data_IF_147940520487
#
_entry.id   IF_147940520487
#
_cell.length_a   1.000
_cell.length_b   1.000
_cell.length_c   1.000
_cell.angle_alpha   90.00
_cell.angle_beta   90.00
_cell.angle_gamma   90.00
#
_symmetry.space_group_name_H-M   'P 1'
#
loop_
_entity.id
_entity.type
_entity.pdbx_description
1 polymer ?
#
# COMPACT_ATOMS: atom_id res chain seq x y z
N UNK A 1 -21.24 38.37 28.81
CA UNK A 1 -21.42 37.31 28.11
C UNK A 1 -21.94 37.19 26.99
N UNK A 2 -20.58 36.74 25.89
CA UNK A 2 -21.31 36.80 24.24
C UNK A 2 -20.75 35.39 24.11
N UNK A 3 -21.93 34.46 23.21
CA UNK A 3 -21.71 33.21 22.90
C UNK A 3 -20.98 32.76 22.02
N UNK A 4 -20.77 31.59 22.08
CA UNK A 4 -19.61 30.45 21.71
C UNK A 4 -20.06 30.62 19.67
N UNK A 5 -18.79 30.94 19.41
CA UNK A 5 -18.78 30.48 17.91
C UNK A 5 -18.50 29.19 17.56
N UNK A 6 -19.29 28.18 17.46
CA UNK A 6 -19.24 27.14 16.79
C UNK A 6 -18.37 27.10 15.77
N UNK A 7 -17.19 26.83 16.21
CA UNK A 7 -16.00 26.32 14.61
C UNK A 7 -17.11 24.88 14.09
N UNK A 8 -17.35 25.33 13.09
CA UNK A 8 -18.19 23.65 12.37
C UNK A 8 -16.33 22.70 12.08
N UNK A 9 -16.50 21.93 12.81
CA UNK A 9 -15.15 21.23 12.91
C UNK A 9 -15.06 20.54 11.71
N UNK A 10 -14.54 20.22 10.47
CA UNK A 10 -14.34 19.52 9.18
C UNK A 10 -14.31 17.83 10.30
N UNK A 11 -14.98 17.26 9.40
CA UNK A 11 -14.78 16.13 10.27
C UNK A 11 -13.48 14.98 9.68
N UNK A 12 -13.06 14.47 10.96
CA UNK A 12 -11.87 14.47 10.59
C UNK A 12 -11.94 12.91 9.80
N UNK A 13 -11.16 12.73 8.78
CA UNK A 13 -11.11 11.95 8.10
C UNK A 13 -10.22 11.03 8.67
N UNK A 14 -11.09 9.28 8.62
CA UNK A 14 -10.34 8.74 9.84
C UNK A 14 -9.61 7.63 8.24
N UNK A 15 -8.39 7.00 8.04
CA UNK A 15 -7.11 6.28 7.14
C UNK A 15 -7.58 5.57 8.12
N UNK A 16 -7.18 3.94 6.80
CA UNK A 16 -6.67 2.84 6.78
C UNK A 16 -5.02 2.86 6.28
N UNK A 17 -4.03 2.70 6.57
CA UNK A 17 -2.87 2.69 6.27
C UNK A 17 -2.44 1.02 6.25
N UNK A 18 -2.42 1.00 4.58
CA UNK A 18 -1.84 -0.58 4.32
C UNK A 18 -0.12 -0.27 3.75
N UNK A 19 0.87 -0.71 4.66
CA UNK A 19 2.49 -0.70 4.53
C UNK A 19 2.98 -1.72 3.49
N UNK A 20 3.60 -1.76 2.37
CA UNK A 20 3.88 -2.16 1.65
C UNK A 20 5.60 -3.33 2.15
N UNK A 21 5.86 -4.64 2.76
CA UNK A 21 6.68 -4.84 3.37
C UNK A 21 7.34 -5.44 2.18
N UNK A 22 8.28 -4.18 1.43
CA UNK A 22 9.57 -4.80 0.98
C UNK A 22 10.98 -4.15 0.87
N UNK A 23 10.94 -2.86 1.97
CA UNK A 23 12.40 -2.14 2.34
C UNK A 23 12.36 -1.92 3.44
N UNK A 24 14.09 -2.03 3.80
CA UNK A 24 14.74 -1.76 5.04
C UNK A 24 14.70 -0.47 4.69
N UNK A 25 14.41 0.20 6.21
CA UNK A 25 14.27 1.40 6.20
C UNK A 25 15.27 2.14 6.32
N UNK A 26 16.77 1.70 6.17
CA UNK A 26 17.84 2.01 6.14
C UNK A 26 18.29 2.87 4.43
N UNK A 27 17.26 2.51 3.85
CA UNK A 27 17.44 2.29 2.36
C UNK A 27 16.84 3.59 1.70
N UNK A 28 15.90 4.32 2.76
CA UNK A 28 15.20 5.15 2.36
C UNK A 28 15.83 6.91 2.17
N UNK A 29 15.97 7.01 1.07
CA UNK A 29 16.71 8.98 1.10
C UNK A 29 15.50 9.62 1.12
N UNK A 30 14.30 9.94 0.39
CA UNK A 30 13.17 10.80 0.04
C UNK A 30 11.75 9.69 0.14
N UNK A 31 10.99 10.75 0.83
CA UNK A 31 9.43 10.71 1.04
C UNK A 31 8.77 11.03 0.37
N UNK A 32 7.51 10.95 -0.27
CA UNK A 32 6.80 12.06 -1.16
C UNK A 32 5.60 11.59 -0.72
N UNK A 33 4.56 12.29 -0.87
CA UNK A 33 2.84 11.38 -0.61
C UNK A 33 2.32 12.67 -1.78
N UNK A 34 1.50 11.72 -2.50
CA UNK A 34 0.45 12.12 -3.86
C UNK A 34 -0.57 12.06 -3.23
N UNK A 35 -1.73 12.77 -3.03
CA UNK A 35 -3.33 12.36 -2.40
C UNK A 35 -3.82 12.32 -4.45
N UNK A 36 -4.72 11.62 -4.08
CA UNK A 36 -5.64 11.96 -5.45
C UNK A 36 -7.06 12.17 -5.46
N UNK A 37 -7.69 12.45 -6.49
CA UNK A 37 -9.19 12.87 -6.44
C UNK A 37 -9.87 12.19 -5.40
N UNK A 38 -9.71 11.04 -5.35
CA UNK A 38 -10.52 10.46 -4.12
C UNK A 38 -10.47 10.04 -3.21
N UNK A 39 -9.39 10.83 -2.51
CA UNK A 39 -8.94 11.68 -1.11
C UNK A 39 -7.67 10.40 -0.47
N UNK A 40 -7.61 9.01 -1.83
CA UNK A 40 -6.27 8.33 -1.50
C UNK A 40 -5.30 8.69 -1.72
N UNK A 41 -4.14 8.54 -0.68
CA UNK A 41 -2.81 9.16 -0.26
C UNK A 41 -1.88 8.10 -0.84
N UNK A 42 -1.24 7.88 -1.88
CA UNK A 42 -0.27 7.08 -2.39
C UNK A 42 1.07 7.85 -1.70
N UNK A 43 2.11 6.72 -1.14
CA UNK A 43 2.96 6.92 -0.03
C UNK A 43 4.14 6.59 -1.10
N UNK A 44 5.23 7.62 -1.78
CA UNK A 44 6.17 6.87 -2.58
C UNK A 44 7.77 7.36 -1.68
N UNK A 45 8.45 6.08 -2.14
CA UNK A 45 9.84 6.44 -1.29
C UNK A 45 10.93 6.29 -2.40
N UNK A 46 12.04 7.12 -2.56
CA UNK A 46 13.02 6.81 -3.15
C UNK A 46 14.01 6.05 -2.44
N UNK A 47 14.42 5.15 -3.08
CA UNK A 47 15.66 4.13 -2.18
C UNK A 47 16.68 4.40 -3.21
N UNK A 48 17.79 4.23 -2.79
CA UNK A 48 19.31 3.83 -3.16
C UNK A 48 19.69 3.03 -2.60
N UNK A 49 19.60 1.90 -3.48
CA UNK A 49 20.40 0.33 -3.26
C UNK A 49 21.55 0.58 -4.42
N UNK A 50 22.93 -0.03 -3.41
CA UNK A 50 23.79 -0.24 -3.67
C UNK A 50 23.94 -1.73 -4.47
N UNK A 51 24.76 -2.19 -5.35
CA UNK A 51 24.50 -3.71 -5.57
C UNK A 51 25.75 -4.02 -6.24
N UNK A 52 26.96 -4.57 -5.64
CA UNK A 52 27.85 -5.06 -6.07
C UNK A 52 28.08 -6.44 -7.12
N UNK A 53 27.96 -6.36 -8.15
CA UNK A 53 28.27 -7.28 -9.43
C UNK A 53 29.40 -8.51 -8.93
N UNK A 54 29.25 -9.75 -9.54
CA UNK A 54 29.71 -10.48 -9.61
C UNK A 54 31.18 -10.35 -9.90
N UNK A 55 31.83 -9.22 -10.51
CA UNK A 55 32.56 -8.72 -11.98
C UNK A 55 32.83 -7.59 -10.89
N UNK A 56 32.76 -7.27 -9.27
CA UNK A 56 33.36 -6.21 -8.99
C UNK A 56 32.50 -4.46 -9.19
N UNK A 57 31.93 -4.73 -9.67
CA UNK A 57 31.14 -3.35 -10.27
C UNK A 57 29.90 -2.96 -9.90
N UNK A 58 30.02 -1.95 -8.78
CA UNK A 58 29.13 -1.29 -7.92
C UNK A 58 28.09 -0.72 -8.82
N UNK A 59 26.92 -1.06 -8.61
CA UNK A 59 25.72 -0.66 -9.80
C UNK A 59 25.08 0.14 -8.04
N UNK A 60 24.44 1.69 -8.47
CA UNK A 60 23.86 2.74 -8.07
C UNK A 60 22.23 2.58 -8.95
N UNK A 61 21.31 1.33 -8.24
CA UNK A 61 19.85 1.59 -8.63
C UNK A 61 18.94 2.53 -7.76
N UNK A 62 18.67 3.80 -8.09
CA UNK A 62 17.29 4.54 -7.86
C UNK A 62 16.41 4.25 -8.11
N UNK A 63 15.16 4.03 -7.43
CA UNK A 63 14.08 4.02 -7.49
C UNK A 63 12.93 4.60 -6.94
N UNK A 64 11.98 4.98 -7.55
CA UNK A 64 10.83 5.62 -6.71
C UNK A 64 9.72 4.07 -6.73
N UNK A 65 9.45 3.59 -5.44
CA UNK A 65 8.27 2.71 -5.28
C UNK A 65 7.03 3.01 -4.06
N UNK A 66 6.16 2.88 -4.46
CA UNK A 66 5.22 2.97 -3.37
C UNK A 66 5.42 2.11 -1.90
N UNK A 67 5.50 2.73 -1.57
CA UNK A 67 5.60 1.76 0.33
C UNK A 67 4.27 1.88 0.96
N UNK A 68 3.28 2.86 0.79
CA UNK A 68 2.12 2.89 1.41
C UNK A 68 1.18 3.27 0.92
N UNK A 69 0.02 3.09 1.38
CA UNK A 69 -1.12 3.45 0.83
C UNK A 69 -2.42 4.16 1.90
N UNK A 70 -2.72 5.02 2.20
CA UNK A 70 -3.74 5.23 3.09
C UNK A 70 -5.43 5.98 2.49
N UNK A 71 -5.98 5.24 2.80
CA UNK A 71 -7.58 4.94 1.90
C UNK A 71 -8.31 5.06 3.23
N UNK A 72 -9.32 6.49 3.12
CA UNK A 72 -10.21 6.99 3.26
C UNK A 72 -11.32 5.89 4.05
N UNK A 73 -11.55 5.52 5.47
CA UNK A 73 -12.14 4.46 5.81
C UNK A 73 -13.58 4.11 5.10
N UNK A 74 -14.59 5.46 5.20
CA UNK A 74 -15.79 5.18 4.03
C UNK A 74 -15.81 4.99 2.78
N UNK A 75 -14.40 5.20 1.93
CA UNK A 75 -14.22 4.56 0.84
C UNK A 75 -14.17 3.17 0.81
N UNK A 76 -14.07 2.39 1.84
CA UNK A 76 -14.10 1.07 1.74
C UNK A 76 -15.31 0.63 2.55
N UNK A 77 -16.51 1.57 2.56
CA UNK A 77 -17.89 1.37 3.16
C UNK A 77 -18.09 0.88 4.41
N UNK A 78 -17.21 1.44 4.80
CA UNK A 78 -17.02 1.21 6.50
C UNK A 78 -17.06 2.24 7.56
N UNK A 79 -17.99 2.67 8.54
CA UNK A 79 -17.88 3.14 9.40
C UNK A 79 -16.90 3.24 10.94
N UNK A 80 -16.94 4.11 11.55
CA UNK A 80 -15.68 4.45 12.11
C UNK A 80 -15.41 3.92 13.39
N UNK A 81 -16.97 2.84 13.42
CA UNK A 81 -16.92 1.93 14.76
C UNK A 81 -17.30 0.34 13.96
N UNK A 82 -16.09 0.68 12.79
CA UNK A 82 -15.67 -1.04 12.04
C UNK A 82 -14.82 -1.84 12.74
N UNK A 83 -14.83 -3.16 13.06
CA UNK A 83 -13.85 -3.39 14.15
C UNK A 83 -12.12 -3.82 12.83
N UNK A 84 -11.03 -4.16 14.06
CA UNK A 84 -10.12 -4.45 12.97
C UNK A 84 -10.22 -5.61 12.11
N UNK A 85 -10.98 -6.59 12.45
CA UNK A 85 -11.56 -7.62 11.70
C UNK A 85 -12.47 -7.44 10.45
N UNK A 86 -13.26 -6.33 10.66
CA UNK A 86 -14.04 -6.28 9.63
C UNK A 86 -13.12 -5.36 8.23
N UNK A 87 -12.65 -4.42 8.94
CA UNK A 87 -11.24 -3.68 7.83
C UNK A 87 -10.81 -4.36 7.52
N UNK A 88 -10.12 -5.86 8.14
CA UNK A 88 -9.39 -6.49 7.57
C UNK A 88 -9.93 -7.52 6.86
N UNK A 89 -11.54 -7.98 7.11
CA UNK A 89 -11.97 -8.96 5.78
C UNK A 89 -12.02 -8.00 4.45
N UNK A 90 -12.84 -6.58 4.39
CA UNK A 90 -12.97 -6.15 3.26
C UNK A 90 -11.70 -5.46 2.60
N UNK A 91 -10.06 -5.57 3.03
CA UNK A 91 -9.06 -5.01 2.35
C UNK A 91 -8.68 -6.83 1.53
N UNK A 92 -9.08 -7.55 2.07
CA UNK A 92 -8.74 -9.07 1.25
C UNK A 92 -9.75 -9.22 0.33
N UNK A 93 -10.58 -8.74 0.42
CA UNK A 93 -11.90 -8.88 -0.37
C UNK A 93 -12.07 -7.69 -1.68
N UNK A 94 -11.54 -7.18 -2.46
CA UNK A 94 -11.67 -5.97 -3.19
C UNK A 94 -12.67 -6.24 -4.30
N UNK A 95 -14.12 -7.31 -4.15
CA UNK A 95 -14.72 -7.49 -4.65
C UNK A 95 -15.82 -6.76 -4.57
N UNK A 96 -15.59 -6.83 -2.73
CA UNK A 96 -17.29 -6.31 -2.49
C UNK A 96 -16.89 -4.63 -2.15
N UNK A 97 -15.85 -4.08 -2.87
CA UNK A 97 -15.35 -2.59 -2.27
C UNK A 97 -16.02 -2.16 -3.47
N UNK A 98 -16.94 -1.02 -3.38
CA UNK A 98 -17.78 -0.15 -4.39
C UNK A 98 -17.09 0.91 -5.04
N UNK A 99 -16.08 1.24 -4.22
CA UNK A 99 -15.06 2.22 -5.01
C UNK A 99 -14.18 1.72 -5.85
N UNK A 100 -14.22 1.60 -6.94
CA UNK A 100 -13.12 1.47 -8.22
C UNK A 100 -11.99 1.64 -7.99
N UNK A 101 -11.74 3.12 -7.60
CA UNK A 101 -9.75 3.39 -7.10
C UNK A 101 -8.82 2.20 -5.89
N UNK A 102 -10.00 2.10 -5.03
CA UNK A 102 -9.60 1.38 -4.26
C UNK A 102 -9.81 -0.48 -4.28
N UNK A 103 -10.73 -0.46 -5.33
CA UNK A 103 -11.03 -1.69 -5.10
C UNK A 103 -9.48 -2.52 -6.37
N UNK A 104 -9.29 -1.37 -7.39
CA UNK A 104 -7.86 -1.46 -8.26
C UNK A 104 -6.49 -1.66 -7.42
N UNK A 105 -6.50 -1.17 -6.52
CA UNK A 105 -5.24 -0.80 -5.63
C UNK A 105 -5.51 -2.20 -4.61
N UNK A 106 -6.31 -2.50 -3.88
CA UNK A 106 -6.36 -3.69 -3.37
C UNK A 106 -6.12 -4.92 -3.74
N UNK A 107 -7.05 -5.52 -5.64
CA UNK A 107 -6.62 -5.99 -6.19
C UNK A 107 -5.22 -6.85 -6.45
N UNK A 108 -4.61 -5.29 -7.04
CA UNK A 108 -3.01 -5.26 -7.10
C UNK A 108 -2.28 -5.62 -6.04
N UNK A 109 -2.35 -4.92 -4.92
CA UNK A 109 -1.88 -5.55 -3.56
C UNK A 109 -2.00 -7.19 -3.29
N UNK A 110 -3.09 -7.32 -3.51
CA UNK A 110 -3.46 -9.40 -3.70
C UNK A 110 -2.54 -9.88 -4.93
N UNK A 111 -2.81 -9.14 -6.23
CA UNK A 111 -2.08 -9.92 -7.10
C UNK A 111 -0.64 -9.84 -6.65
N UNK A 112 0.42 -9.03 -6.23
CA UNK A 112 1.19 -8.48 -5.95
C UNK A 112 2.34 -9.50 -4.83
N UNK A 113 1.25 -10.17 -3.64
CA UNK A 113 1.30 -10.28 -2.24
C UNK A 113 0.44 -11.20 -1.72
N UNK A 114 0.89 -11.67 -0.52
CA UNK A 114 0.14 -12.85 -0.62
C UNK A 114 -0.92 -12.42 0.43
N UNK A 115 -1.43 -11.26 0.35
CA UNK A 115 -2.50 -10.42 1.09
C UNK A 115 -2.07 -10.06 2.23
N UNK A 116 -3.09 -9.03 2.74
CA UNK A 116 -2.94 -7.83 3.98
C UNK A 116 -3.21 -8.86 5.40
N UNK A 117 -2.46 -8.50 5.70
CA UNK A 117 -2.51 -8.62 7.42
C UNK A 117 -3.04 -7.12 8.56
N UNK A 118 -2.83 -7.67 9.57
CA UNK A 118 -2.43 -6.65 10.96
C UNK A 118 -1.24 -5.97 10.80
N UNK A 119 -0.63 -5.31 10.95
CA UNK A 119 0.68 -4.66 11.24
C UNK A 119 1.10 -5.02 12.84
N UNK A 120 2.28 -5.35 13.34
CA UNK A 120 2.23 -5.33 14.56
C UNK A 120 1.93 -4.77 15.85
N UNK A 121 1.40 -3.64 15.18
CA UNK A 121 1.25 -2.50 16.21
C UNK A 121 -0.20 -2.70 16.46
N UNK A 122 -1.10 -2.30 17.57
CA UNK A 122 -2.13 -2.36 18.46
C UNK A 122 -2.97 -1.45 17.46
N UNK A 123 -2.90 -0.47 16.54
CA UNK A 123 -3.19 0.39 15.95
C UNK A 123 -4.30 -0.10 15.34
N UNK A 124 -5.82 0.11 15.31
CA UNK A 124 -7.20 -0.01 14.78
C UNK A 124 -6.89 -0.19 12.93
N UNK A 125 -6.65 0.73 12.48
CA UNK A 125 -6.00 1.15 11.05
C UNK A 125 -4.54 0.79 10.57
N UNK A 126 -4.16 0.31 11.13
CA UNK A 126 -2.67 0.10 10.41
C UNK A 126 -2.37 -1.77 10.08
N UNK A 127 -2.41 -1.70 8.84
CA UNK A 127 -1.85 -3.27 8.32
C UNK A 127 -0.95 -2.74 7.21
N UNK A 128 -0.62 -4.27 6.66
CA UNK A 128 0.84 -4.48 5.93
C UNK A 128 0.50 -5.53 4.84
N UNK A 129 0.96 -5.44 3.91
CA UNK A 129 0.77 -6.50 3.22
C UNK A 129 1.44 -8.09 3.59
N UNK A 130 1.38 -8.84 3.13
CA UNK A 130 2.12 -10.24 3.36
C UNK A 130 3.49 -10.38 2.65
N UNK A 131 4.51 -11.38 2.85
CA UNK A 131 5.55 -11.73 1.53
C UNK A 131 4.70 -11.06 0.22
N UNK A 132 5.63 -10.96 -0.78
CA UNK A 132 5.73 -10.62 -2.17
C UNK A 132 5.88 -12.10 -3.04
N UNK A 133 4.57 -12.35 -3.69
CA UNK A 133 4.33 -13.53 -4.15
C UNK A 133 5.51 -13.60 -5.27
N UNK A 134 6.22 -14.44 -5.21
CA UNK A 134 7.23 -15.06 -6.73
C UNK A 134 6.49 -15.15 -7.50
N UNK A 135 6.11 -14.08 -8.86
CA UNK A 135 5.56 -14.61 -10.03
C UNK A 135 6.14 -15.99 -10.23
N UNK A 136 5.53 -16.75 -10.40
CA UNK A 136 6.00 -18.26 -11.17
C UNK A 136 6.21 -17.88 -12.49
N UNK A 137 7.93 -17.54 -12.80
CA UNK A 137 8.29 -17.35 -14.17
C UNK A 137 7.39 -17.85 -15.11
N UNK A 138 7.21 -17.59 -15.90
CA UNK A 138 7.24 -17.91 -17.71
C UNK A 138 8.37 -17.94 -17.79
N UNK A 139 9.44 -18.83 -17.25
CA UNK A 139 10.03 -19.35 -17.99
C UNK A 139 10.40 -18.62 -19.48
N UNK A 140 11.38 -18.48 -20.43
CA UNK A 140 10.95 -17.86 -21.88
C UNK A 140 10.83 -18.97 -22.53
N UNK A 141 9.65 -18.94 -23.05
CA UNK A 141 8.96 -20.03 -23.66
C UNK A 141 9.88 -20.64 -24.66
N UNK A 142 11.04 -22.07 -24.96
CA UNK A 142 11.59 -22.46 -24.93
C UNK A 142 11.53 -22.33 -26.54
N UNK A 143 11.99 -21.70 -27.27
CA UNK A 143 11.52 -21.78 -29.12
C UNK A 143 11.95 -23.00 -29.17
N UNK A 144 11.52 -23.94 -29.42
CA UNK A 144 11.32 -25.20 -30.34
C UNK A 144 11.51 -25.06 -31.85
N UNK A 145 12.74 -24.64 -32.33
CA UNK A 145 12.93 -24.84 -33.88
C UNK A 145 13.77 -26.01 -34.13
N UNK A 146 13.43 -27.11 -34.59
CA UNK A 146 13.39 -28.29 -35.45
C UNK A 146 13.71 -27.52 -36.76
N UNK A 147 15.17 -27.60 -37.40
CA UNK A 147 15.93 -27.43 -38.32
C UNK A 147 17.23 -27.75 -38.28
#
# INVERSE_FOLDING_TARGET
>A
MVGKNDKKGTPTVIYVTISIVQYKKSDIVEQKEKTDNEGIIEVRTHSKKESTSMDGKVTKKETWKTTEYRIPLFKLGLTADASKSDILRVLNDPDHVTNKAVADILKKLRDDYDGIKPSNFSQKYLFKTERFKKRKDFGPKKKVMMG
#
